data_IF_984312395333
#
_entry.id   IF_984312395333
#
_cell.length_a   1.000
_cell.length_b   1.000
_cell.length_c   1.000
_cell.angle_alpha   90.00
_cell.angle_beta   90.00
_cell.angle_gamma   90.00
#
_symmetry.space_group_name_H-M   'P 1'
#
loop_
_entity.id
_entity.type
_entity.pdbx_description
1 polymer ?
#
# COMPACT_ATOMS: atom_id res chain seq x y z
N UNK A 1 -55.02 45.76 -33.16
CA UNK A 1 -56.28 44.75 -33.67
C UNK A 1 -55.96 44.34 -34.83
N UNK A 2 -56.04 43.40 -34.88
CA UNK A 2 -55.88 41.99 -36.12
C UNK A 2 -54.86 41.76 -37.52
N UNK A 3 -54.28 41.48 -37.22
CA UNK A 3 -53.26 40.78 -38.25
C UNK A 3 -53.71 39.34 -38.18
N UNK A 4 -53.82 38.89 -40.08
CA UNK A 4 -54.79 37.76 -40.28
C UNK A 4 -53.50 36.80 -40.38
N UNK A 5 -54.25 35.12 -40.32
CA UNK A 5 -53.66 34.22 -40.30
C UNK A 5 -53.76 33.98 -41.79
N UNK A 6 -52.33 33.44 -42.30
CA UNK A 6 -52.75 32.67 -43.82
C UNK A 6 -52.14 31.11 -43.70
N UNK A 7 -52.79 29.92 -43.98
CA UNK A 7 -52.42 28.59 -43.71
C UNK A 7 -51.50 28.47 -44.72
N UNK A 8 -50.45 28.32 -44.70
CA UNK A 8 -49.59 28.09 -45.75
C UNK A 8 -49.96 26.03 -45.72
N UNK A 9 -49.75 25.85 -47.49
CA UNK A 9 -50.06 24.39 -47.83
C UNK A 9 -49.15 23.09 -47.27
N UNK A 10 -49.28 22.03 -47.10
CA UNK A 10 -48.91 20.65 -47.16
C UNK A 10 -47.85 20.33 -48.24
N UNK A 11 -47.11 19.73 -48.73
CA UNK A 11 -46.07 19.43 -49.23
C UNK A 11 -45.66 18.07 -48.24
N UNK A 12 -46.23 16.78 -48.68
CA UNK A 12 -45.56 15.74 -48.35
C UNK A 12 -44.47 15.30 -49.44
N UNK A 13 -43.48 15.07 -48.91
CA UNK A 13 -42.95 13.95 -49.35
C UNK A 13 -42.13 13.22 -48.91
N UNK A 14 -41.55 11.66 -48.52
CA UNK A 14 -40.86 10.40 -48.23
C UNK A 14 -39.71 10.77 -48.51
N UNK A 15 -38.55 10.41 -47.22
CA UNK A 15 -37.63 9.64 -47.25
C UNK A 15 -36.67 9.41 -45.82
N UNK A 16 -36.99 8.08 -45.61
CA UNK A 16 -36.32 7.41 -44.62
C UNK A 16 -35.04 8.08 -44.81
N UNK A 17 -34.32 8.43 -43.10
CA UNK A 17 -33.12 8.69 -43.11
C UNK A 17 -32.89 7.32 -41.65
N UNK A 18 -32.90 6.09 -41.98
CA UNK A 18 -32.68 5.40 -40.99
C UNK A 18 -30.85 4.63 -41.80
N UNK A 19 -30.23 5.46 -42.29
CA UNK A 19 -29.22 4.85 -42.69
C UNK A 19 -27.79 5.53 -42.48
N UNK A 20 -27.15 5.49 -41.65
CA UNK A 20 -25.48 5.65 -41.42
C UNK A 20 -25.00 6.04 -40.06
N UNK A 21 -25.12 5.74 -39.17
CA UNK A 21 -24.49 5.27 -37.46
C UNK A 21 -23.96 4.40 -37.60
N UNK A 22 -22.76 4.15 -39.07
CA UNK A 22 -21.65 3.25 -38.60
C UNK A 22 -20.94 4.09 -39.18
N UNK A 23 -19.86 5.39 -38.66
CA UNK A 23 -19.08 5.95 -38.99
C UNK A 23 -17.72 5.32 -39.08
N UNK A 24 -17.08 5.26 -40.53
CA UNK A 24 -15.84 4.72 -40.66
C UNK A 24 -15.26 4.04 -39.46
N UNK A 25 -15.57 2.46 -39.46
CA UNK A 25 -13.99 1.95 -38.35
C UNK A 25 -12.59 2.18 -39.02
N UNK A 26 -11.88 2.81 -38.02
CA UNK A 26 -10.20 2.52 -38.32
C UNK A 26 -10.33 1.54 -37.77
N UNK A 27 -9.80 0.26 -38.78
CA UNK A 27 -9.23 -0.51 -38.54
C UNK A 27 -7.91 -0.37 -38.24
N UNK A 28 -7.11 -0.01 -36.71
CA UNK A 28 -5.69 -0.21 -36.16
C UNK A 28 -5.35 -1.31 -37.01
N UNK A 29 -4.58 -1.45 -37.81
CA UNK A 29 -3.63 -2.37 -38.13
C UNK A 29 -2.77 -2.60 -37.07
N UNK A 30 -2.46 -3.35 -35.62
CA UNK A 30 -1.71 -3.30 -34.71
C UNK A 30 -0.62 -4.58 -35.25
N UNK A 31 0.65 -4.09 -35.95
CA UNK A 31 1.52 -5.05 -36.27
C UNK A 31 2.01 -5.39 -34.87
N UNK A 32 1.59 -6.83 -34.88
CA UNK A 32 2.37 -7.15 -33.72
C UNK A 32 3.89 -7.64 -34.08
N UNK A 33 4.78 -7.00 -33.39
CA UNK A 33 6.26 -7.47 -33.45
C UNK A 33 6.35 -8.80 -32.56
N UNK A 34 7.14 -9.93 -33.65
CA UNK A 34 7.62 -10.64 -32.53
C UNK A 34 8.00 -10.75 -32.04
N UNK A 35 7.93 -10.86 -30.36
CA UNK A 35 8.73 -10.93 -29.12
C UNK A 35 9.65 -11.90 -29.38
N UNK A 36 10.82 -11.53 -28.67
CA UNK A 36 11.65 -12.73 -28.81
C UNK A 36 11.15 -13.41 -27.48
N UNK A 37 11.27 -15.38 -27.37
CA UNK A 37 10.62 -16.00 -26.42
C UNK A 37 11.68 -15.77 -25.03
N UNK A 38 13.13 -15.07 -25.53
CA UNK A 38 13.58 -14.67 -23.98
C UNK A 38 13.57 -13.73 -23.11
N UNK A 39 12.04 -13.04 -23.63
CA UNK A 39 11.30 -11.88 -22.29
C UNK A 39 10.24 -12.66 -22.06
N UNK A 40 11.10 -12.52 -20.61
CA UNK A 40 10.26 -13.05 -19.78
C UNK A 40 9.77 -11.99 -18.46
N UNK A 41 10.55 -10.44 -18.80
CA UNK A 41 10.42 -9.36 -17.65
C UNK A 41 9.71 -8.52 -18.62
N UNK A 42 8.37 -7.94 -18.28
CA UNK A 42 7.91 -7.13 -19.17
C UNK A 42 8.37 -5.46 -19.49
N UNK A 43 9.50 -5.32 -18.75
CA UNK A 43 10.59 -4.32 -18.55
C UNK A 43 11.22 -4.10 -20.24
N UNK A 44 10.94 -3.32 -20.97
CA UNK A 44 11.96 -3.17 -22.43
C UNK A 44 13.48 -2.45 -22.32
N UNK A 45 13.44 -1.49 -21.49
CA UNK A 45 14.62 -0.32 -20.98
C UNK A 45 14.53 -0.57 -19.42
N UNK A 46 15.57 -1.77 -19.44
CA UNK A 46 15.34 -2.44 -17.68
C UNK A 46 15.68 -1.34 -17.06
N UNK A 47 17.03 -0.39 -17.28
CA UNK A 47 17.61 0.43 -16.23
C UNK A 47 16.75 1.75 -16.09
N UNK A 48 15.85 2.30 -16.90
CA UNK A 48 15.38 3.28 -16.87
C UNK A 48 13.78 2.80 -16.39
N UNK A 49 13.13 2.17 -16.62
CA UNK A 49 12.08 1.63 -16.20
C UNK A 49 12.01 0.82 -14.96
N UNK A 50 12.98 0.13 -14.76
CA UNK A 50 13.36 0.13 -13.06
C UNK A 50 13.84 1.61 -12.25
N UNK A 51 14.24 3.05 -12.54
CA UNK A 51 14.02 3.70 -11.56
C UNK A 51 12.95 4.24 -11.52
N UNK A 52 11.97 4.40 -12.74
CA UNK A 52 11.05 4.25 -12.68
C UNK A 52 9.83 3.94 -11.56
N UNK A 53 9.97 2.55 -11.49
CA UNK A 53 9.28 1.43 -10.50
C UNK A 53 9.85 1.94 -9.38
N UNK A 54 11.19 2.06 -8.88
CA UNK A 54 11.40 2.51 -8.06
C UNK A 54 11.19 3.63 -7.34
N UNK A 55 10.99 5.10 -7.97
CA UNK A 55 10.21 6.46 -7.84
C UNK A 55 9.04 6.09 -7.38
N UNK A 56 8.10 5.23 -8.29
CA UNK A 56 6.74 5.05 -7.94
C UNK A 56 6.68 4.01 -6.37
N UNK A 57 7.48 3.13 -6.21
CA UNK A 57 6.81 2.48 -5.30
C UNK A 57 7.97 2.43 -3.88
N UNK A 58 8.70 3.83 -3.78
CA UNK A 58 9.88 3.91 -2.76
C UNK A 58 9.70 3.23 -1.83
N UNK A 59 8.67 3.08 -0.93
CA UNK A 59 8.15 2.85 0.15
C UNK A 59 9.04 0.96 0.22
N UNK A 60 8.79 0.50 -0.91
CA UNK A 60 8.60 -1.03 -1.42
C UNK A 60 10.24 -0.74 -1.29
N UNK A 61 10.71 -0.42 -2.29
CA UNK A 61 12.52 -0.33 -2.25
C UNK A 61 13.39 -0.11 -1.07
N UNK A 62 12.86 0.53 -0.72
CA UNK A 62 13.29 1.07 0.93
C UNK A 62 13.16 0.04 1.81
N UNK A 63 12.61 -0.72 1.95
CA UNK A 63 12.02 -1.80 2.61
C UNK A 63 12.49 -3.03 2.26
N UNK A 64 13.18 -2.86 1.09
CA UNK A 64 14.44 -4.20 -0.02
C UNK A 64 15.72 -3.63 0.79
N UNK A 65 16.00 -2.45 0.47
CA UNK A 65 17.06 -1.57 1.41
C UNK A 65 17.57 -1.58 2.67
N UNK A 66 16.75 -1.38 3.24
CA UNK A 66 17.03 -2.01 4.79
C UNK A 66 17.41 -3.22 4.98
N UNK A 67 16.11 -3.87 4.69
CA UNK A 67 16.46 -5.94 4.23
C UNK A 67 17.84 -6.69 4.07
N UNK A 68 18.12 -5.96 2.83
CA UNK A 68 19.14 -6.40 2.01
C UNK A 68 20.55 -6.16 3.21
N UNK A 69 20.47 -4.34 3.68
CA UNK A 69 21.43 -4.30 4.25
C UNK A 69 21.72 -4.71 5.98
N UNK A 70 20.01 -5.06 6.40
CA UNK A 70 20.28 -5.53 7.84
C UNK A 70 20.76 -6.87 7.85
N UNK A 71 20.07 -7.62 6.34
CA UNK A 71 20.67 -9.25 6.81
C UNK A 71 21.84 -9.66 6.14
N UNK A 72 22.74 -8.52 4.99
CA UNK A 72 23.44 -9.23 4.15
C UNK A 72 24.88 -8.05 4.24
N UNK A 73 24.45 -7.45 4.38
CA UNK A 73 25.66 -5.66 4.94
C UNK A 73 25.18 -4.74 3.17
N UNK A 74 26.33 -3.67 3.82
CA UNK A 74 25.79 -2.65 2.82
C UNK A 74 26.73 -2.67 1.49
N UNK A 75 27.95 -3.29 1.63
CA UNK A 75 28.12 -3.84 0.09
C UNK A 75 27.30 -4.88 -0.75
N UNK A 76 26.27 -5.65 0.11
CA UNK A 76 25.62 -6.62 -0.44
C UNK A 76 24.19 -5.99 -1.59
N UNK A 77 23.80 -4.18 -0.73
CA UNK A 77 23.02 -3.68 -1.37
C UNK A 77 23.70 -2.94 -2.61
N UNK A 78 24.48 -2.63 -2.71
CA UNK A 78 25.26 -1.87 -4.16
C UNK A 78 25.30 -2.82 -4.77
N UNK A 79 25.49 -4.06 -4.72
CA UNK A 79 25.55 -5.38 -5.60
C UNK A 79 24.17 -5.08 -6.20
N UNK A 80 23.12 -5.65 -5.13
CA UNK A 80 21.73 -5.68 -5.69
C UNK A 80 21.30 -4.83 -6.60
N UNK A 81 21.65 -3.33 -6.31
CA UNK A 81 21.78 -2.34 -6.99
C UNK A 81 22.32 -2.60 -8.41
N UNK A 82 23.47 -2.46 -8.73
CA UNK A 82 23.93 -3.18 -9.67
C UNK A 82 23.35 -3.94 -10.81
N UNK A 83 22.76 -4.83 -10.12
CA UNK A 83 21.53 -6.32 -10.79
C UNK A 83 20.78 -5.93 -11.15
N UNK A 84 19.85 -5.13 -10.10
CA UNK A 84 18.62 -4.52 -10.76
C UNK A 84 18.48 -3.97 -11.87
N UNK A 85 19.76 -2.76 -12.00
CA UNK A 85 19.63 -1.91 -12.60
C UNK A 85 20.71 -2.01 -13.71
N UNK A 86 21.05 -3.50 -14.14
CA UNK A 86 21.90 -4.18 -15.11
C UNK A 86 21.32 -4.21 -16.43
N UNK A 87 21.16 -3.64 -17.61
CA UNK A 87 20.75 -3.56 -18.91
C UNK A 87 20.32 -4.97 -19.72
N UNK A 88 19.48 -4.70 -20.35
CA UNK A 88 18.82 -6.49 -20.53
C UNK A 88 20.23 -7.13 -21.47
N UNK A 89 20.66 -6.35 -22.44
CA UNK A 89 22.19 -6.90 -23.10
C UNK A 89 23.38 -6.97 -22.30
N UNK A 90 23.44 -7.04 -21.12
CA UNK A 90 24.49 -7.57 -20.75
C UNK A 90 23.69 -8.66 -19.43
N UNK A 91 22.44 -8.81 -18.88
CA UNK A 91 22.16 -9.95 -18.28
C UNK A 91 20.67 -10.39 -18.96
N UNK A 92 20.82 -11.36 -19.38
CA UNK A 92 19.10 -12.18 -20.07
C UNK A 92 18.25 -12.28 -18.49
N UNK A 93 16.88 -12.35 -18.74
CA UNK A 93 15.74 -12.10 -18.15
C UNK A 93 16.52 -13.19 -16.98
N UNK A 94 16.62 -14.37 -17.56
CA UNK A 94 16.98 -15.88 -16.56
C UNK A 94 17.53 -15.47 -15.64
N UNK A 95 18.78 -15.24 -15.88
CA UNK A 95 20.09 -14.50 -15.38
C UNK A 95 19.67 -13.56 -14.15
N UNK A 96 18.89 -12.73 -14.44
CA UNK A 96 18.47 -11.26 -13.89
C UNK A 96 17.89 -11.52 -12.65
N UNK A 97 16.93 -12.69 -12.99
CA UNK A 97 15.74 -12.85 -11.93
C UNK A 97 15.99 -14.09 -10.93
N UNK A 98 16.92 -14.63 -11.43
CA UNK A 98 17.70 -15.56 -10.38
C UNK A 98 18.75 -15.07 -9.70
N UNK A 99 19.73 -13.97 -10.38
CA UNK A 99 20.42 -13.77 -9.25
C UNK A 99 19.63 -12.38 -8.06
N UNK A 100 18.53 -11.85 -8.92
CA UNK A 100 17.72 -11.10 -7.95
C UNK A 100 16.95 -12.37 -6.68
N UNK A 101 16.49 -13.59 -7.48
CA UNK A 101 15.75 -14.78 -6.14
C UNK A 101 16.69 -15.19 -5.22
N UNK A 102 18.29 -14.55 -5.36
CA UNK A 102 19.57 -15.52 -4.28
C UNK A 102 19.21 -13.95 -3.50
N UNK A 103 19.11 -13.05 -3.61
CA UNK A 103 19.14 -12.01 -2.32
C UNK A 103 17.84 -12.06 -1.74
N UNK A 104 16.86 -11.97 -2.46
CA UNK A 104 15.18 -12.08 -1.79
C UNK A 104 14.69 -13.41 -1.94
N UNK A 105 15.88 -14.15 -1.98
CA UNK A 105 15.06 -15.58 -1.79
C UNK A 105 14.40 -16.18 -0.42
N UNK A 106 15.22 -15.77 0.58
CA UNK A 106 15.01 -15.47 2.26
C UNK A 106 13.82 -14.99 2.15
N UNK A 107 13.16 -14.23 2.07
CA UNK A 107 11.96 -13.26 1.73
C UNK A 107 10.76 -13.38 0.64
N UNK A 108 10.13 -14.58 0.95
CA UNK A 108 9.39 -14.65 -0.12
C UNK A 108 8.42 -13.71 -0.74
N UNK A 109 7.87 -12.88 0.25
CA UNK A 109 6.72 -11.81 0.09
C UNK A 109 7.22 -10.57 -0.92
N UNK A 110 8.92 -10.67 -0.39
CA UNK A 110 9.57 -9.53 -1.19
C UNK A 110 9.97 -9.90 -2.38
N UNK A 111 10.38 -11.17 -3.02
CA UNK A 111 10.45 -11.75 -3.80
C UNK A 111 9.26 -11.97 -4.98
N UNK A 112 8.07 -12.30 -4.17
CA UNK A 112 7.24 -12.41 -4.59
C UNK A 112 5.94 -10.84 -5.71
N UNK A 113 6.27 -9.59 -4.74
CA UNK A 113 6.05 -8.60 -4.95
C UNK A 113 6.68 -7.65 -6.00
N UNK A 114 8.37 -8.48 -5.81
CA UNK A 114 9.33 -8.05 -6.81
C UNK A 114 8.59 -8.38 -7.96
N UNK A 115 8.72 -9.56 -8.39
CA UNK A 115 8.30 -10.34 -9.30
C UNK A 115 6.95 -9.79 -10.32
N UNK A 116 6.13 -9.75 -9.29
CA UNK A 116 4.77 -9.05 -9.64
C UNK A 116 4.84 -7.77 -10.40
N UNK A 117 5.71 -7.02 -9.76
CA UNK A 117 5.71 -5.32 -10.22
C UNK A 117 6.48 -5.22 -11.52
N UNK A 118 7.55 -6.72 -11.69
CA UNK A 118 8.51 -6.21 -13.31
C UNK A 118 7.50 -7.28 -13.88
N UNK A 119 6.48 -7.79 -14.16
CA UNK A 119 5.62 -8.52 -14.92
C UNK A 119 6.68 -9.69 -14.99
N UNK A 120 7.24 -10.01 -14.24
CA UNK A 120 7.81 -11.52 -14.21
C UNK A 120 6.88 -12.76 -14.09
N UNK A 121 6.98 -13.81 -15.47
CA UNK A 121 5.99 -14.58 -15.40
C UNK A 121 6.82 -16.04 -15.03
N UNK A 122 6.44 -16.52 -13.88
CA UNK A 122 7.25 -17.51 -13.60
C UNK A 122 5.99 -18.72 -14.41
N UNK A 123 7.12 -19.29 -15.63
CA UNK A 123 6.47 -20.04 -15.81
C UNK A 123 6.07 -21.69 -15.44
N UNK A 124 6.32 -21.69 -14.29
CA UNK A 124 5.63 -22.83 -13.12
C UNK A 124 3.85 -22.85 -13.62
N UNK A 125 2.87 -22.28 -14.03
CA UNK A 125 2.42 -22.49 -14.73
C UNK A 125 2.24 -23.74 -15.68
N UNK A 126 3.02 -24.74 -15.85
CA UNK A 126 2.53 -25.65 -15.94
C UNK A 126 2.24 -26.63 -14.83
N UNK A 127 1.07 -26.00 -15.08
CA UNK A 127 0.18 -27.19 -15.17
C UNK A 127 0.53 -28.93 -14.28
N UNK A 128 0.01 -28.27 -13.30
CA UNK A 128 -0.55 -29.52 -13.00
C UNK A 128 -2.00 -29.53 -13.66
N UNK A 129 -1.74 -30.19 -14.85
CA UNK A 129 -2.36 -31.01 -14.59
C UNK A 129 -2.69 -32.03 -14.53
N UNK A 130 -3.09 -32.44 -12.96
CA UNK A 130 -3.37 -33.49 -12.51
C UNK A 130 -4.12 -34.66 -13.76
N UNK A 131 -2.91 -35.59 -14.47
CA UNK A 131 -3.43 -36.43 -15.16
C UNK A 131 -4.17 -37.15 -14.02
N UNK A 132 -5.59 -37.18 -14.09
CA UNK A 132 -6.35 -37.91 -13.08
C UNK A 132 -6.49 -39.25 -14.31
N UNK A 133 -5.58 -39.73 -14.14
CA UNK A 133 -4.89 -41.28 -14.23
C UNK A 133 -5.82 -41.91 -13.68
N UNK A 134 -7.44 -42.34 -14.59
CA UNK A 134 -8.67 -43.05 -14.14
C UNK A 134 -7.80 -44.52 -14.88
N UNK A 135 -6.85 -44.97 -14.28
CA UNK A 135 -6.74 -46.29 -14.73
C UNK A 135 -7.21 -47.08 -13.97
N UNK A 136 -8.08 -47.59 -13.91
CA UNK A 136 -8.84 -48.85 -13.73
C UNK A 136 -8.29 -50.10 -14.12
N UNK A 137 -7.15 -50.08 -13.72
CA UNK A 137 -6.80 -51.74 -13.70
C UNK A 137 -7.64 -52.43 -13.05
N UNK A 138 -8.70 -52.99 -13.66
CA UNK A 138 -9.42 -54.19 -12.74
C UNK A 138 -8.68 -55.71 -12.56
N UNK A 139 -8.73 -55.92 -11.39
CA UNK A 139 -8.50 -57.51 -11.22
C UNK A 139 -8.00 -58.53 -12.43
N UNK A 140 -6.29 -58.94 -11.74
CA UNK A 140 -6.58 -60.18 -12.28
C UNK A 140 -5.51 -60.68 -10.52
N UNK A 141 -5.85 -61.68 -10.42
CA UNK A 141 -5.67 -62.65 -8.95
C UNK A 141 -4.18 -62.98 -9.65
N UNK A 142 -3.33 -62.99 -8.42
CA UNK A 142 -2.71 -65.01 -7.95
C UNK A 142 -1.32 -64.40 -7.61
N UNK A 143 -1.07 -65.19 -6.05
CA UNK A 143 -0.50 -65.57 -5.16
C UNK A 143 1.05 -65.06 -5.79
N UNK A 144 1.79 -64.92 -4.81
CA UNK A 144 3.07 -65.53 -4.06
C UNK A 144 3.75 -64.53 -2.85
N UNK A 145 3.80 -65.77 -1.78
CA UNK A 145 5.66 -65.63 -0.67
C UNK A 145 5.52 -64.07 -0.17
N UNK A 146 5.65 -64.55 0.89
CA UNK A 146 6.14 -64.07 2.46
C UNK A 146 7.72 -64.22 2.73
N UNK A 147 8.03 -62.74 2.47
CA UNK A 147 9.29 -62.84 2.84
C UNK A 147 9.56 -61.41 3.73
N UNK A 148 9.53 -61.83 5.02
CA UNK A 148 9.50 -60.89 6.88
C UNK A 148 11.25 -60.76 6.33
N UNK A 149 11.82 -59.14 6.46
CA UNK A 149 12.90 -59.09 6.84
C UNK A 149 12.66 -57.38 7.83
N UNK A 150 12.07 -57.48 9.28
CA UNK A 150 12.40 -57.05 9.82
C UNK A 150 13.87 -56.10 9.87
N UNK A 151 13.92 -54.32 9.76
CA UNK A 151 15.10 -53.70 10.35
C UNK A 151 14.27 -52.48 10.82
N UNK A 152 14.18 -52.31 12.11
CA UNK A 152 14.06 -51.55 13.26
C UNK A 152 14.58 -50.02 13.08
N UNK A 153 13.27 -48.87 13.02
CA UNK A 153 13.70 -47.71 12.96
C UNK A 153 14.76 -46.85 14.26
N UNK A 154 15.44 -46.17 13.68
CA UNK A 154 16.17 -45.38 14.82
C UNK A 154 15.44 -44.37 15.21
N UNK A 155 15.25 -44.75 16.94
CA UNK A 155 14.55 -43.79 17.81
C UNK A 155 15.23 -42.66 18.16
N UNK A 156 14.36 -41.36 17.34
CA UNK A 156 15.21 -40.19 17.58
C UNK A 156 14.30 -39.83 18.79
N UNK A 157 15.35 -39.78 20.06
CA UNK A 157 14.80 -39.00 21.30
C UNK A 157 15.16 -37.66 21.17
N UNK A 158 13.56 -37.26 21.03
CA UNK A 158 13.21 -35.69 21.30
C UNK A 158 13.94 -35.51 22.76
N UNK A 159 14.86 -34.75 22.30
CA UNK A 159 15.60 -33.81 23.64
C UNK A 159 14.70 -32.55 24.36
N UNK A 160 14.03 -32.35 25.71
CA UNK A 160 13.14 -31.37 26.13
C UNK A 160 14.29 -30.10 26.08
N UNK A 161 13.68 -29.44 25.49
CA UNK A 161 14.65 -27.92 25.52
C UNK A 161 13.96 -27.15 26.97
N UNK A 162 15.54 -26.79 26.92
CA UNK A 162 15.76 -25.96 28.44
C UNK A 162 14.91 -24.42 28.44
N UNK A 163 13.83 -24.58 29.32
CA UNK A 163 13.26 -23.71 29.46
C UNK A 163 13.54 -22.49 30.17
N UNK A 164 14.04 -21.22 29.32
CA UNK A 164 14.42 -20.48 30.03
C UNK A 164 13.69 -19.42 30.43
N UNK A 165 14.21 -19.18 32.33
CA UNK A 165 13.45 -18.59 32.98
C UNK A 165 14.07 -16.94 32.93
N UNK A 166 13.24 -16.46 32.48
CA UNK A 166 13.91 -14.58 32.55
C UNK A 166 12.85 -14.50 33.62
N UNK A 167 13.95 -14.49 34.52
CA UNK A 167 13.79 -13.71 35.86
C UNK A 167 13.99 -11.99 35.79
N UNK A 168 13.26 -11.16 35.33
CA UNK A 168 13.72 -9.73 35.03
C UNK A 168 13.33 -8.89 36.58
N UNK A 169 14.45 -9.40 37.91
CA UNK A 169 14.28 -8.41 38.98
C UNK A 169 14.72 -7.18 38.68
N UNK A 170 13.15 -6.20 38.47
CA UNK A 170 13.67 -4.68 38.12
C UNK A 170 14.11 -4.56 39.79
N UNK A 171 15.17 -3.80 40.40
CA UNK A 171 15.77 -3.28 41.36
C UNK A 171 15.16 -2.02 41.42
N UNK A 172 13.95 -1.71 41.81
CA UNK A 172 13.65 -0.43 42.04
C UNK A 172 14.62 0.66 43.24
N UNK A 173 15.54 1.92 42.89
CA UNK A 173 16.55 2.08 43.87
C UNK A 173 15.01 3.55 44.27
N UNK A 174 14.83 3.63 45.35
CA UNK A 174 14.56 4.87 45.97
C UNK A 174 15.72 5.67 45.57
N UNK A 175 15.30 7.28 44.50
CA UNK A 175 16.17 8.69 44.40
C UNK A 175 15.21 9.40 45.75
N UNK A 176 16.37 9.18 46.28
CA UNK A 176 16.23 10.54 47.57
C UNK A 176 16.07 11.67 47.25
N UNK A 177 15.00 12.31 47.24
CA UNK A 177 14.85 14.08 47.42
C UNK A 177 15.96 14.62 47.99
N UNK A 178 16.57 15.11 47.67
CA UNK A 178 17.17 16.59 47.71
C UNK A 178 16.44 17.70 47.60
N UNK A 179 17.05 18.77 48.16
CA UNK A 179 15.80 20.30 48.21
C UNK A 179 16.76 21.23 47.55
N UNK A 180 15.60 22.24 46.80
CA UNK A 180 16.17 23.51 46.08
C UNK A 180 17.17 23.84 46.84
N UNK A 181 18.25 24.61 45.97
CA UNK A 181 18.21 25.98 45.88
C UNK A 181 17.66 27.06 45.31
N UNK A 182 16.78 28.39 46.29
CA UNK A 182 16.17 29.50 45.96
C UNK A 182 17.33 30.62 44.46
N UNK A 183 16.17 30.90 43.65
CA UNK A 183 16.40 32.25 43.56
C UNK A 183 17.45 33.04 43.00
N UNK A 184 17.29 33.32 41.59
CA UNK A 184 18.25 34.02 40.89
C UNK A 184 17.12 34.62 39.63
N UNK A 185 17.41 36.13 40.11
CA UNK A 185 16.33 36.68 38.70
C UNK A 185 16.83 37.27 37.22
N UNK A 186 15.66 37.72 36.99
CA UNK A 186 15.27 37.52 35.62
C UNK A 186 16.47 38.31 34.59
N UNK A 187 16.69 37.45 33.61
CA UNK A 187 17.81 38.56 32.51
C UNK A 187 16.80 38.52 31.09
N UNK A 188 16.56 39.99 31.03
CA UNK A 188 15.48 40.14 29.97
C UNK A 188 16.94 40.06 28.35
N UNK A 189 16.56 38.66 27.63
CA UNK A 189 16.87 38.50 26.46
C UNK A 189 15.30 38.34 25.55
N UNK A 190 14.70 39.77 25.21
CA UNK A 190 14.03 40.18 24.10
C UNK A 190 14.53 39.31 22.92
N UNK A 191 14.01 39.08 22.23
CA UNK A 191 14.06 39.17 20.50
C UNK A 191 15.69 38.31 19.98
N UNK A 192 15.05 36.91 20.22
CA UNK A 192 15.50 35.87 18.81
C UNK A 192 14.33 35.54 18.00
N UNK A 193 13.86 36.10 16.86
CA UNK A 193 13.58 35.16 15.66
C UNK A 193 12.59 34.40 16.16
N UNK A 194 11.26 34.92 16.35
CA UNK A 194 10.39 33.95 15.75
C UNK A 194 9.81 33.63 14.62
N UNK A 195 10.82 32.66 13.88
CA UNK A 195 10.65 31.60 12.77
C UNK A 195 9.58 30.42 13.33
N UNK A 196 8.14 31.12 13.66
CA UNK A 196 6.80 30.37 14.47
C UNK A 196 7.28 28.93 13.51
N UNK A 197 7.19 27.84 13.94
CA UNK A 197 6.91 26.70 13.79
C UNK A 197 5.33 26.35 13.15
N UNK A 198 5.85 26.55 11.57
CA UNK A 198 4.24 26.11 11.16
C UNK A 198 3.29 25.09 11.45
N UNK A 199 4.01 23.83 11.61
CA UNK A 199 3.59 22.68 12.65
C UNK A 199 2.43 22.98 13.49
N UNK A 200 3.17 24.18 14.85
CA UNK A 200 2.25 24.68 15.75
C UNK A 200 0.39 24.92 14.95
N UNK A 201 0.38 25.58 13.52
CA UNK A 201 -1.00 25.92 13.17
C UNK A 201 -2.08 25.00 13.20
N UNK A 202 -1.65 23.71 12.43
CA UNK A 202 -2.19 22.08 12.32
C UNK A 202 -2.72 22.27 13.53
N UNK A 203 -2.36 21.97 14.73
CA UNK A 203 -2.58 20.88 15.86
C UNK A 203 -3.66 22.08 16.97
N UNK A 204 -3.49 23.10 16.43
CA UNK A 204 -4.11 24.31 17.33
C UNK A 204 -5.51 24.02 16.38
N UNK A 205 -5.54 24.55 15.29
CA UNK A 205 -6.28 24.14 14.00
C UNK A 205 -7.40 23.03 14.18
N UNK A 206 -6.39 21.77 14.61
CA UNK A 206 -7.70 20.41 14.75
C UNK A 206 -8.35 20.28 16.50
N UNK A 207 -7.37 20.82 16.91
CA UNK A 207 -8.24 20.99 18.86
C UNK A 207 -8.99 22.33 18.99
N UNK A 208 -9.21 23.04 17.83
CA UNK A 208 -9.98 23.99 17.26
C UNK A 208 -11.70 23.93 16.46
N UNK A 209 -11.00 22.79 16.09
CA UNK A 209 -12.19 22.07 15.24
C UNK A 209 -13.12 21.49 16.51
N UNK A 210 -12.37 20.91 17.67
CA UNK A 210 -13.38 20.29 18.13
C UNK A 210 -14.46 20.90 19.10
N UNK A 211 -13.81 22.22 19.20
CA UNK A 211 -14.97 22.96 20.03
C UNK A 211 -15.81 23.71 19.14
N UNK A 212 -16.24 22.61 17.99
CA UNK A 212 -17.49 23.48 17.23
C UNK A 212 -18.02 22.06 15.88
N UNK A 213 -18.62 21.31 17.31
CA UNK A 213 -19.23 19.96 16.95
C UNK A 213 -20.00 19.98 15.71
N UNK A 214 -20.94 20.74 15.51
CA UNK A 214 -21.74 20.88 13.98
C UNK A 214 -20.93 21.25 12.85
N UNK A 215 -19.69 22.10 13.17
CA UNK A 215 -18.36 21.81 11.50
C UNK A 215 -17.87 20.46 11.93
N UNK A 216 -17.42 20.09 12.57
CA UNK A 216 -16.86 18.97 13.10
C UNK A 216 -18.30 17.39 11.69
N UNK A 217 -19.08 17.36 12.41
CA UNK A 217 -19.70 16.65 11.89
C UNK A 217 -20.53 16.71 10.13
N UNK A 218 -20.18 17.81 9.62
CA UNK A 218 -20.32 18.80 8.50
C UNK A 218 -19.26 18.64 7.62
N UNK A 219 -18.22 18.19 8.32
CA UNK A 219 -16.87 18.11 7.24
C UNK A 219 -17.02 17.42 6.00
N UNK A 220 -17.31 15.96 5.88
CA UNK A 220 -17.06 15.16 4.81
C UNK A 220 -18.55 15.61 3.70
N UNK A 221 -19.85 16.60 4.32
CA UNK A 221 -20.50 16.71 3.38
C UNK A 221 -20.26 18.35 2.59
N UNK A 222 -19.20 18.82 3.47
CA UNK A 222 -19.35 20.53 2.79
C UNK A 222 -18.11 20.36 1.95
N UNK A 223 -17.09 18.99 2.25
CA UNK A 223 -15.64 18.66 1.42
C UNK A 223 -15.55 17.56 0.94
N UNK A 224 -16.60 16.64 0.12
CA UNK A 224 -16.84 15.87 -0.38
C UNK A 224 -15.08 15.56 -1.25
N UNK A 225 -14.48 16.22 -2.13
CA UNK A 225 -13.43 16.24 -2.81
C UNK A 225 -12.41 15.80 -1.97
N UNK A 226 -12.06 16.10 -0.84
CA UNK A 226 -11.27 15.90 0.29
C UNK A 226 -11.08 14.66 0.75
N UNK A 227 -12.30 14.03 0.94
CA UNK A 227 -12.40 12.68 1.62
C UNK A 227 -12.66 11.75 0.40
N UNK A 228 -13.28 11.84 -1.03
CA UNK A 228 -13.00 11.02 -1.86
C UNK A 228 -11.47 10.67 -2.19
N UNK A 229 -10.67 11.99 -1.94
CA UNK A 229 -9.23 11.65 -2.07
C UNK A 229 -8.73 10.77 -0.92
N UNK A 230 -8.90 10.93 0.12
CA UNK A 230 -8.67 10.40 1.18
C UNK A 230 -9.11 9.17 1.55
N UNK A 231 -9.91 8.72 0.75
CA UNK A 231 -10.54 7.09 0.71
C UNK A 231 -9.95 6.59 -0.36
N UNK A 232 -9.57 7.28 -1.72
CA UNK A 232 -8.34 6.60 -2.58
C UNK A 232 -7.20 6.44 -2.28
N UNK A 233 -6.72 7.42 -1.55
CA UNK A 233 -5.19 6.99 -0.79
C UNK A 233 -5.18 6.39 0.31
N UNK A 234 -6.37 6.05 1.13
CA UNK A 234 -6.02 5.09 2.47
C UNK A 234 -6.71 3.32 1.54
N UNK A 235 -7.56 3.37 0.53
CA UNK A 235 -8.06 2.26 0.12
C UNK A 235 -6.84 1.46 -0.66
N UNK A 236 -6.03 2.44 -1.67
CA UNK A 236 -4.69 2.21 -1.84
C UNK A 236 -3.56 1.43 -1.10
N UNK A 237 -3.67 1.93 -0.22
CA UNK A 237 -2.35 1.68 0.62
C UNK A 237 -2.65 0.07 1.32
N UNK A 238 -3.61 -0.58 1.62
CA UNK A 238 -3.62 -1.80 1.81
C UNK A 238 -3.27 -3.05 1.19
N UNK A 239 -2.63 -2.38 0.07
CA UNK A 239 -1.81 -3.38 -1.02
C UNK A 239 -0.58 -3.85 -0.66
N UNK A 240 0.15 -2.68 0.08
CA UNK A 240 1.65 -2.77 0.58
C UNK A 240 1.87 -3.31 2.14
N UNK A 241 1.36 -4.45 2.76
CA UNK A 241 1.95 -5.11 3.90
C UNK A 241 1.65 -6.68 3.46
N UNK A 242 2.33 -7.30 2.98
CA UNK A 242 2.64 -9.20 3.34
C UNK A 242 1.66 -9.63 4.14
N UNK A 243 0.75 -10.00 3.45
CA UNK A 243 0.11 -11.39 4.09
C UNK A 243 -0.96 -12.12 2.35
N UNK A 244 0.09 -13.06 2.18
CA UNK A 244 -1.02 -13.74 1.55
C UNK A 244 -1.99 -14.81 1.79
N UNK A 245 -3.19 -13.64 2.19
CA UNK A 245 -4.36 -14.89 3.01
C UNK A 245 -5.05 -14.66 1.29
N UNK A 246 -5.66 -15.60 1.10
CA UNK A 246 -6.89 -15.63 -0.12
C UNK A 246 -7.65 -14.31 -0.34
N UNK A 247 -7.46 -14.23 -1.59
CA UNK A 247 -8.42 -12.76 -1.87
C UNK A 247 -10.00 -13.46 -2.14
N UNK A 248 -10.63 -13.46 -0.62
CA UNK A 248 -11.99 -13.71 -0.74
C UNK A 248 -12.16 -12.27 -1.05
N UNK A 249 -12.75 -12.06 -1.88
CA UNK A 249 -13.20 -10.58 -2.74
C UNK A 249 -13.72 -9.86 -1.52
N UNK A 250 -13.98 -9.89 -0.24
CA UNK A 250 -14.60 -8.64 0.75
C UNK A 250 -13.02 -7.83 0.88
N UNK A 251 -12.85 -7.17 0.28
CA UNK A 251 -11.87 -6.26 -0.12
C UNK A 251 -12.74 -5.08 1.08
N UNK A 252 -12.46 -5.04 1.80
CA UNK A 252 -13.43 -4.62 3.38
C UNK A 252 -13.52 -2.77 2.64
N UNK A 253 -14.32 -2.03 1.99
CA UNK A 253 -14.52 -0.92 2.52
C UNK A 253 -14.73 0.22 3.59
N UNK A 254 -13.96 -0.99 4.27
CA UNK A 254 -14.01 -0.46 5.93
C UNK A 254 -12.45 0.21 6.29
N UNK A 255 -11.58 0.37 5.42
CA UNK A 255 -10.42 0.72 6.45
C UNK A 255 -10.70 2.60 6.06
N UNK A 256 -11.96 3.16 5.30
CA UNK A 256 -11.57 4.33 5.47
C UNK A 256 -13.01 4.79 6.43
N UNK A 257 -13.60 4.14 7.09
CA UNK A 257 -14.81 4.81 7.93
C UNK A 257 -14.40 5.08 9.68
N UNK A 258 -13.67 4.29 9.88
CA UNK A 258 -12.50 4.49 10.85
C UNK A 258 -11.65 5.86 11.07
N UNK A 259 -11.62 6.41 10.06
CA UNK A 259 -11.06 7.60 9.49
C UNK A 259 -12.26 8.83 9.72
N UNK A 260 -13.34 8.69 8.71
CA UNK A 260 -14.48 9.55 9.15
C UNK A 260 -14.98 9.11 10.56
N UNK A 261 -15.04 8.22 11.33
CA UNK A 261 -15.33 7.82 12.59
C UNK A 261 -14.65 8.89 13.63
N UNK A 262 -13.07 8.88 13.16
CA UNK A 262 -12.37 9.16 14.24
C UNK A 262 -12.19 10.99 14.08
N UNK A 263 -12.29 11.29 12.77
CA UNK A 263 -12.71 12.77 12.69
C UNK A 263 -13.60 13.44 12.99
N UNK A 264 -14.96 12.29 13.35
CA UNK A 264 -16.31 13.14 13.82
C UNK A 264 -16.73 12.90 15.04
N UNK A 265 -15.05 12.38 15.75
CA UNK A 265 -15.43 11.72 17.08
C UNK A 265 -15.45 13.13 18.17
N UNK A 266 -16.81 13.51 19.16
CA UNK A 266 -16.37 15.11 19.42
C UNK A 266 -15.39 14.51 20.97
N UNK A 267 -15.93 15.67 21.26
CA UNK A 267 -14.91 15.61 22.63
C UNK A 267 -15.72 15.37 23.96
N UNK A 268 -16.59 14.64 23.94
CA UNK A 268 -17.37 13.86 25.01
C UNK A 268 -17.33 12.21 24.45
N UNK A 269 -16.93 11.82 23.50
CA UNK A 269 -16.30 10.48 23.14
C UNK A 269 -14.95 10.20 23.54
N UNK A 270 -13.93 11.84 23.18
CA UNK A 270 -13.11 11.15 23.19
C UNK A 270 -12.54 12.55 23.94
N UNK A 271 -12.35 12.43 25.42
CA UNK A 271 -11.74 13.71 26.23
C UNK A 271 -10.55 14.46 26.08
N UNK A 272 -9.34 13.45 25.70
CA UNK A 272 -8.09 13.54 25.55
C UNK A 272 -7.63 14.16 24.11
N UNK A 273 -7.60 15.57 23.46
CA UNK A 273 -7.15 16.02 22.72
C UNK A 273 -6.22 15.41 22.07
N UNK A 274 -5.01 15.17 23.06
CA UNK A 274 -3.95 14.97 22.21
C UNK A 274 -3.67 13.64 21.79
N UNK A 275 -4.42 12.67 22.34
CA UNK A 275 -4.55 10.90 21.76
C UNK A 275 -5.33 11.04 20.70
N UNK A 276 -6.73 12.01 20.50
CA UNK A 276 -7.40 12.36 19.39
C UNK A 276 -6.39 12.86 18.38
N UNK A 277 -5.87 13.57 18.16
CA UNK A 277 -4.94 14.13 17.33
C UNK A 277 -3.93 13.06 17.12
N UNK A 278 -3.05 12.41 17.65
CA UNK A 278 -1.84 11.52 17.36
C UNK A 278 -2.62 10.40 16.88
N UNK A 279 -4.03 10.27 16.85
CA UNK A 279 -5.07 9.13 15.85
C UNK A 279 -4.96 9.57 15.16
N UNK A 280 -5.57 10.53 14.74
CA UNK A 280 -5.53 11.17 13.33
C UNK A 280 -4.08 11.26 12.62
N UNK A 281 -3.32 11.68 13.10
CA UNK A 281 -2.17 11.75 12.53
C UNK A 281 -1.32 11.05 12.25
N UNK A 282 -1.43 9.39 13.20
CA UNK A 282 -1.19 8.13 13.07
C UNK A 282 -1.92 7.79 11.59
N UNK A 283 -3.25 7.94 11.49
CA UNK A 283 -3.94 7.58 9.98
C UNK A 283 -3.18 8.01 9.01
N UNK A 284 -2.79 9.30 8.56
CA UNK A 284 -2.25 10.25 8.12
C UNK A 284 -1.14 10.12 7.88
N UNK A 285 -0.38 9.42 8.61
CA UNK A 285 1.31 9.97 8.37
C UNK A 285 1.56 9.33 7.19
N UNK A 286 1.32 8.64 6.40
CA UNK A 286 1.21 7.85 4.90
C UNK A 286 1.04 8.78 3.65
N UNK A 287 0.56 9.71 4.31
CA UNK A 287 0.03 10.96 3.36
C UNK A 287 -0.27 12.32 3.78
N UNK A 288 1.04 12.85 3.51
CA UNK A 288 1.62 14.29 4.40
C UNK A 288 0.32 15.32 3.63
N UNK A 289 0.17 14.77 2.31
CA UNK A 289 -0.62 15.87 1.50
C UNK A 289 -1.90 15.96 1.82
N UNK A 290 -2.11 14.97 2.79
CA UNK A 290 -3.50 15.16 3.48
C UNK A 290 -4.00 15.65 4.41
N UNK A 291 -2.50 15.71 5.86
CA UNK A 291 -2.53 16.88 5.83
C UNK A 291 -2.58 18.21 6.43
N UNK A 292 -1.62 18.69 4.84
CA UNK A 292 -1.79 19.71 4.66
C UNK A 292 -3.12 20.34 4.18
N UNK A 293 -4.08 19.37 3.14
CA UNK A 293 -5.29 19.80 2.57
C UNK A 293 -6.24 20.04 3.65
N UNK A 294 -6.23 18.69 4.94
CA UNK A 294 -7.17 19.07 5.90
C UNK A 294 -6.81 20.53 7.06
N UNK A 295 -5.28 20.85 7.26
CA UNK A 295 -5.36 22.07 7.60
C UNK A 295 -5.95 22.90 6.92
N UNK A 296 -6.27 23.40 5.63
CA UNK A 296 -6.35 23.86 4.77
C UNK A 296 -8.23 24.53 4.98
N UNK A 297 -9.02 23.22 4.93
CA UNK A 297 -10.03 22.90 5.44
C UNK A 297 -10.47 23.16 6.18
N UNK A 298 -9.51 23.29 7.47
CA UNK A 298 -9.90 23.43 9.39
C UNK A 298 -9.73 24.83 9.01
N UNK A 299 -8.93 25.91 8.60
CA UNK A 299 -8.47 27.11 8.78
C UNK A 299 -9.91 27.60 7.86
N UNK A 300 -10.55 27.04 6.64
CA UNK A 300 -11.51 27.17 6.12
C UNK A 300 -12.78 27.54 6.85
N UNK A 301 -12.92 26.50 7.42
CA UNK A 301 -14.22 26.23 8.27
C UNK A 301 -14.32 27.29 9.10
N UNK A 302 -13.30 27.43 9.92
CA UNK A 302 -13.03 27.98 11.23
C UNK A 302 -13.37 29.46 11.17
N UNK A 303 -14.92 29.89 12.10
CA UNK A 303 -15.20 31.33 12.01
C UNK A 303 -13.82 31.84 12.51
N UNK A 304 -12.95 33.03 11.03
CA UNK A 304 -12.09 33.84 11.10
C UNK A 304 -12.25 34.74 12.95
N UNK A 305 -11.93 34.74 13.87
CA UNK A 305 -11.40 35.74 14.79
C UNK A 305 -11.04 36.90 14.20
N UNK A 306 -12.80 37.56 14.38
CA UNK A 306 -11.96 38.91 14.18
C UNK A 306 -11.89 39.77 15.14
N UNK A 307 -10.08 40.20 15.34
CA UNK A 307 -9.40 40.62 15.71
C UNK A 307 -9.73 42.62 15.85
#
# INVERSE_FOLDING_TARGET
>A
MSASIEPTPNSALETDDSNNMYGPVHSVAIHGQSVSPNILVALLNRPREMQDLAVRNSFFYEAIENYIRDTQGDSSWDSFQHIVYAPREEMSDRVWMASITDYLGHHPAFLGKFKESVGYQSSSSEDEDEEDGDDETEDDDEDDEVVETRKRAPKLTLQPYPRRHSHNHVHYHPMQSEPHPSITSPTLREEEESRGSEEGGLVAGLVALRAHPDIQVQLPERYPAFFQRARRCMGSCIMSMDTPRFQTADTSEDSFEPFITLISTTRRQQPDDGAWMESILEILKCWPELIDELSDIIDDSLPRRRH
#
